data_IF_132337650392
#
_entry.id   IF_132337650392
#
_cell.length_a   1.000
_cell.length_b   1.000
_cell.length_c   1.000
_cell.angle_alpha   90.00
_cell.angle_beta   90.00
_cell.angle_gamma   90.00
#
_symmetry.space_group_name_H-M   'P 1'
#
loop_
_entity.id
_entity.type
_entity.pdbx_description
1 polymer ?
#
# COMPACT_ATOMS: atom_id res chain seq x y z
N UNK A 1 -7.92 -26.39 -23.34
CA UNK A 1 -6.97 -25.45 -22.90
C UNK A 1 -6.66 -24.44 -22.24
N UNK A 2 -7.27 -24.37 -21.00
CA UNK A 2 -7.62 -23.33 -20.31
C UNK A 2 -6.20 -22.15 -20.46
N UNK A 3 -6.21 -21.14 -20.81
CA UNK A 3 -5.33 -19.66 -21.47
C UNK A 3 -5.09 -19.37 -19.92
N UNK A 4 -4.29 -19.28 -18.74
CA UNK A 4 -3.73 -18.66 -17.74
C UNK A 4 -3.95 -17.46 -18.08
N UNK A 5 -4.66 -16.70 -17.18
CA UNK A 5 -5.08 -14.77 -17.30
C UNK A 5 -3.44 -14.03 -17.39
N UNK A 6 -2.84 -13.78 -18.27
CA UNK A 6 -1.44 -13.11 -18.39
C UNK A 6 -2.03 -11.80 -17.09
N UNK A 7 -1.61 -12.18 -16.12
CA UNK A 7 -1.34 -10.77 -14.89
C UNK A 7 -0.70 -9.90 -14.96
N UNK A 8 -1.35 -8.64 -14.80
CA UNK A 8 -0.17 -7.83 -15.19
C UNK A 8 1.13 -7.88 -14.44
N UNK A 9 2.63 -7.27 -14.60
CA UNK A 9 3.76 -7.10 -13.67
C UNK A 9 2.75 -6.69 -12.46
N UNK A 10 3.87 -7.37 -11.39
CA UNK A 10 3.64 -6.61 -10.03
C UNK A 10 4.60 -5.70 -10.50
N UNK A 11 3.51 -4.40 -10.07
CA UNK A 11 4.11 -2.85 -9.91
C UNK A 11 5.04 -2.49 -8.38
N UNK A 12 6.22 -2.23 -8.46
CA UNK A 12 6.61 -1.83 -6.58
C UNK A 12 5.62 -0.56 -6.56
N UNK A 13 5.52 -0.61 -5.07
CA UNK A 13 5.04 0.88 -4.43
C UNK A 13 5.94 2.15 -4.93
N UNK A 14 5.70 3.21 -4.58
CA UNK A 14 6.19 4.32 -5.51
C UNK A 14 7.74 4.36 -4.51
N UNK A 15 8.44 3.42 -4.14
CA UNK A 15 9.87 4.21 -3.27
C UNK A 15 10.51 5.03 -3.66
N UNK A 16 10.57 4.75 -5.11
CA UNK A 16 11.43 5.83 -5.98
C UNK A 16 10.60 7.12 -6.63
N UNK A 17 9.89 7.90 -5.87
CA UNK A 17 9.56 9.19 -6.21
C UNK A 17 10.33 10.49 -6.47
N UNK A 18 9.68 11.14 -6.74
CA UNK A 18 10.30 12.58 -6.56
C UNK A 18 9.29 13.48 -5.68
N UNK A 19 9.85 14.45 -4.75
CA UNK A 19 9.67 14.78 -3.38
C UNK A 19 8.62 15.57 -3.69
N UNK A 20 7.68 14.99 -2.70
CA UNK A 20 6.65 16.17 -2.43
C UNK A 20 6.54 17.05 -1.65
N UNK A 21 5.84 18.24 -1.17
CA UNK A 21 6.12 19.13 -0.54
C UNK A 21 5.19 19.14 0.92
N UNK A 22 4.70 17.45 1.26
CA UNK A 22 4.34 16.93 2.33
C UNK A 22 4.50 15.79 2.62
N UNK A 23 4.34 14.95 3.81
CA UNK A 23 4.58 13.85 3.95
C UNK A 23 4.07 13.37 5.27
N UNK A 24 3.27 11.90 5.78
CA UNK A 24 2.74 11.71 6.97
C UNK A 24 3.75 10.10 7.32
N UNK A 25 3.99 10.12 8.26
CA UNK A 25 4.66 9.10 8.53
C UNK A 25 4.07 8.66 10.00
N UNK A 26 3.64 7.21 9.54
CA UNK A 26 2.83 6.24 10.92
C UNK A 26 3.42 4.64 11.21
N UNK A 27 3.56 5.07 12.54
CA UNK A 27 4.25 3.57 12.76
C UNK A 27 3.04 2.69 14.04
N UNK A 28 2.88 1.95 13.50
CA UNK A 28 1.58 1.27 14.30
C UNK A 28 2.47 -0.10 14.91
N UNK A 29 1.54 -1.08 16.16
CA UNK A 29 2.09 -2.10 16.19
C UNK A 29 1.10 -3.23 16.06
N UNK A 30 1.12 -4.33 15.75
CA UNK A 30 -0.21 -5.59 15.13
C UNK A 30 -0.74 -5.88 16.81
N UNK A 31 -2.02 -5.15 17.12
CA UNK A 31 -2.44 -6.04 18.44
C UNK A 31 -2.72 -7.48 18.06
N UNK A 32 -2.35 -8.37 19.69
CA UNK A 32 -2.59 -9.45 18.77
C UNK A 32 -4.22 -9.85 18.85
N UNK A 33 -3.83 -10.94 17.69
CA UNK A 33 -5.04 -12.15 16.99
C UNK A 33 -5.73 -10.50 16.19
N UNK A 34 -5.04 -9.73 15.71
CA UNK A 34 -5.64 -8.47 14.85
C UNK A 34 -4.81 -8.69 13.28
N UNK A 35 -4.13 -10.08 12.90
CA UNK A 35 -3.41 -10.44 11.52
C UNK A 35 -4.35 -10.09 10.40
N UNK A 36 -5.26 -10.60 10.82
CA UNK A 36 -6.39 -10.79 9.92
C UNK A 36 -6.24 -9.68 9.19
N UNK A 37 -7.08 -8.91 9.89
CA UNK A 37 -7.51 -7.20 9.42
C UNK A 37 -6.27 -6.20 9.06
N UNK A 38 -5.10 -6.76 9.43
CA UNK A 38 -3.66 -6.44 8.58
C UNK A 38 -3.78 -6.51 7.16
N UNK A 39 -3.86 -7.77 7.10
CA UNK A 39 -3.88 -8.76 6.04
C UNK A 39 -5.03 -8.13 4.81
N UNK A 40 -6.19 -7.93 5.50
CA UNK A 40 -7.64 -7.18 4.67
C UNK A 40 -7.13 -6.06 4.43
N UNK A 41 -6.53 -5.09 5.34
CA UNK A 41 -6.25 -3.84 4.77
C UNK A 41 -4.64 -3.94 3.95
N UNK A 42 -4.03 -4.75 4.07
CA UNK A 42 -3.09 -4.93 2.37
C UNK A 42 -3.56 -5.23 1.31
N UNK A 43 -4.84 -6.00 0.78
CA UNK A 43 -5.41 -6.32 0.04
C UNK A 43 -6.08 -4.66 -0.39
N UNK A 44 -6.44 -3.53 0.57
CA UNK A 44 -7.48 -2.43 0.29
C UNK A 44 -6.43 -1.27 0.07
N UNK A 45 -5.82 -1.19 0.88
CA UNK A 45 -4.57 0.15 0.74
C UNK A 45 -4.61 0.77 -0.54
N UNK A 46 -3.75 -0.04 -1.64
CA UNK A 46 -3.80 0.28 -2.98
C UNK A 46 -5.19 1.01 -3.84
N UNK A 47 -6.34 0.58 -3.44
CA UNK A 47 -8.01 1.29 -3.47
C UNK A 47 -8.01 3.03 -2.59
N UNK A 48 -7.47 2.28 -1.36
CA UNK A 48 -7.53 3.98 -0.63
C UNK A 48 -7.00 4.96 -1.08
N UNK A 49 -5.42 4.63 -1.82
CA UNK A 49 -4.65 5.58 -2.18
C UNK A 49 -5.21 6.30 -3.73
N UNK A 50 -5.64 5.46 -4.58
CA UNK A 50 -6.37 5.38 -5.36
C UNK A 50 -7.81 6.32 -5.25
N UNK A 51 -9.00 6.18 -4.29
CA UNK A 51 -9.76 6.84 -4.02
C UNK A 51 -9.19 8.39 -3.39
N UNK A 52 -8.44 8.54 -2.76
CA UNK A 52 -8.11 9.78 -2.14
C UNK A 52 -7.42 10.42 -2.81
N UNK A 53 -6.33 10.17 -3.87
CA UNK A 53 -5.64 10.96 -4.40
C UNK A 53 -6.48 11.15 -5.71
N UNK A 54 -7.64 11.08 -6.28
CA UNK A 54 -8.02 11.23 -7.26
C UNK A 54 -9.12 12.35 -7.02
N UNK A 55 -8.94 12.91 -5.58
CA UNK A 55 -9.87 14.39 -5.28
C UNK A 55 -9.22 15.36 -5.55
N UNK A 56 -7.57 14.95 -5.17
CA UNK A 56 -6.28 16.18 -6.03
C UNK A 56 -5.52 15.68 -6.82
N UNK A 57 -5.58 15.50 -8.27
CA UNK A 57 -5.00 14.46 -8.87
C UNK A 57 -3.12 15.25 -8.86
N UNK A 58 -3.13 16.14 -8.66
CA UNK A 58 -2.06 17.31 -8.37
C UNK A 58 -1.01 17.14 -6.93
N UNK A 59 -1.61 16.61 -6.42
CA UNK A 59 -0.89 15.95 -4.90
C UNK A 59 -0.42 15.12 -4.92
N UNK A 60 -0.10 14.44 -6.31
CA UNK A 60 0.69 13.06 -6.35
C UNK A 60 1.06 12.21 -5.23
N UNK A 61 -0.48 12.14 -4.61
CA UNK A 61 -0.37 11.24 -3.44
C UNK A 61 0.05 9.36 -3.68
N UNK A 62 0.98 9.32 -2.60
CA UNK A 62 1.97 8.25 -2.79
C UNK A 62 1.63 7.67 -1.64
N UNK A 63 1.70 6.32 -1.24
CA UNK A 63 1.67 5.10 -0.10
C UNK A 63 2.45 4.10 0.12
N UNK A 64 3.78 3.87 0.35
CA UNK A 64 3.98 2.92 1.09
C UNK A 64 4.27 2.47 2.30
N UNK A 65 3.89 1.10 2.52
CA UNK A 65 3.41 0.31 3.56
C UNK A 65 5.07 -0.85 3.67
N UNK A 66 5.35 -1.03 5.06
CA UNK A 66 6.32 -1.86 5.23
C UNK A 66 6.19 -2.43 7.18
N UNK A 67 6.28 -3.78 6.97
CA UNK A 67 6.42 -4.30 7.95
C UNK A 67 7.82 -5.18 8.22
N UNK A 68 7.89 -4.86 9.83
CA UNK A 68 8.81 -4.91 10.83
C UNK A 68 8.95 -6.57 10.93
N UNK A 69 10.24 -6.64 11.03
CA UNK A 69 10.95 -8.50 11.14
C UNK A 69 10.24 -8.93 11.70
N UNK A 70 9.44 -8.64 13.01
CA UNK A 70 8.18 -9.05 13.82
C UNK A 70 6.85 -9.33 13.48
N UNK A 71 6.99 -8.68 12.71
CA UNK A 71 5.13 -8.22 12.00
C UNK A 71 5.21 -9.24 11.03
N UNK A 72 6.70 -9.56 10.31
CA UNK A 72 6.84 -10.40 9.01
C UNK A 72 6.79 -11.78 9.33
N UNK A 73 7.69 -12.41 10.14
CA UNK A 73 7.27 -13.55 10.86
C UNK A 73 6.16 -14.86 11.23
#
# INVERSE_FOLDING_TARGET
MKTCPVQPPLEPQSVCHPITSSAIFMVATVAPGSEDQVRAWCGDIAGLVRSVGKRVPAGNLTCVCGFGSDAWS
#
